data_IF_146648667607
#
_entry.id   IF_146648667607
#
_cell.length_a   1.000
_cell.length_b   1.000
_cell.length_c   1.000
_cell.angle_alpha   90.00
_cell.angle_beta   90.00
_cell.angle_gamma   90.00
#
_symmetry.space_group_name_H-M   'P 1'
#
loop_
_entity.id
_entity.type
_entity.pdbx_description
1 polymer ?
#
# COMPACT_ATOMS: atom_id res chain seq x y z
N UNK A 1 11.91 -3.55 3.21
CA UNK A 1 10.54 -3.93 3.15
C UNK A 1 9.23 -2.62 3.02
N UNK A 2 8.27 -2.71 2.25
CA UNK A 2 7.32 -1.74 2.55
C UNK A 2 5.72 -2.53 2.93
N UNK A 3 5.41 -1.96 3.98
CA UNK A 3 4.34 -2.05 4.59
C UNK A 3 2.95 -1.03 3.47
N UNK A 4 2.27 -1.44 3.62
CA UNK A 4 1.11 -0.24 2.76
C UNK A 4 -0.13 -0.48 3.46
N UNK A 5 -0.48 0.36 4.20
CA UNK A 5 -1.58 0.82 5.05
C UNK A 5 -2.92 1.73 4.66
N UNK A 6 -3.97 1.47 5.03
CA UNK A 6 -4.69 2.48 4.58
C UNK A 6 -4.90 3.74 5.59
N UNK A 7 -4.58 4.85 4.92
CA UNK A 7 -4.62 6.53 6.08
C UNK A 7 -5.38 6.36 6.35
N UNK A 8 -6.49 5.97 6.32
CA UNK A 8 -8.04 6.60 7.30
C UNK A 8 -8.08 5.24 8.21
N UNK A 9 -8.42 3.91 7.78
CA UNK A 9 -9.00 3.00 8.64
C UNK A 9 -8.24 2.02 9.48
N UNK A 10 -6.95 2.33 8.88
CA UNK A 10 -5.72 1.87 9.30
C UNK A 10 -5.52 0.08 9.18
N UNK A 11 -6.43 -0.60 8.34
CA UNK A 11 -5.81 -1.60 7.36
C UNK A 11 -4.67 -1.75 6.39
N UNK A 12 -3.87 -3.22 7.17
CA UNK A 12 -2.82 -3.15 6.26
C UNK A 12 -3.32 -4.07 4.86
N UNK A 13 -2.78 -3.50 3.92
CA UNK A 13 -3.51 -3.32 2.49
C UNK A 13 -2.42 -4.70 1.69
N UNK A 14 -1.22 -4.54 1.58
CA UNK A 14 -0.63 -5.36 1.37
C UNK A 14 1.28 -5.29 1.90
N UNK A 15 2.02 -6.32 1.51
CA UNK A 15 3.85 -5.86 1.71
C UNK A 15 4.14 -6.19 0.29
N UNK A 16 5.07 -4.98 -0.02
CA UNK A 16 6.25 -4.83 -1.03
C UNK A 16 7.74 -4.52 -1.22
N UNK A 17 8.22 -4.89 -2.32
CA UNK A 17 9.72 -4.45 -2.16
C UNK A 17 9.98 -3.07 -2.59
N UNK A 18 10.43 -2.23 -2.36
CA UNK A 18 11.41 -0.37 -3.47
C UNK A 18 12.42 -0.98 -2.79
N UNK A 19 13.21 -0.92 -4.40
CA UNK A 19 14.74 -0.68 -4.12
C UNK A 19 15.04 1.20 -4.10
N UNK A 20 15.78 1.96 -3.82
CA UNK A 20 16.07 3.12 -4.09
C UNK A 20 15.46 3.88 -5.02
N UNK A 21 15.18 3.76 -6.37
CA UNK A 21 15.02 4.19 -7.45
C UNK A 21 13.15 4.43 -7.32
N UNK A 22 12.67 3.00 -6.57
CA UNK A 22 11.16 2.82 -6.58
C UNK A 22 10.68 3.50 -5.55
N UNK A 23 11.45 4.07 -4.74
CA UNK A 23 11.22 4.82 -3.36
C UNK A 23 11.10 6.56 -4.13
N UNK A 24 11.99 6.86 -4.77
CA UNK A 24 11.99 7.95 -5.24
C UNK A 24 11.34 8.13 -5.84
N UNK A 25 10.68 7.42 -7.10
CA UNK A 25 9.31 7.60 -7.88
C UNK A 25 8.50 7.79 -7.12
N UNK A 26 8.26 7.04 -5.91
CA UNK A 26 7.05 7.16 -4.92
C UNK A 26 6.75 8.23 -4.60
N UNK A 27 7.51 8.95 -4.17
CA UNK A 27 7.88 10.17 -3.38
C UNK A 27 7.37 11.24 -4.32
N UNK A 28 8.24 11.43 -5.55
CA UNK A 28 8.31 12.38 -6.72
C UNK A 28 6.52 12.03 -7.29
N UNK A 29 6.02 11.08 -7.41
CA UNK A 29 4.67 10.46 -8.30
C UNK A 29 3.26 10.94 -7.38
N UNK A 30 3.67 10.48 -5.69
CA UNK A 30 2.84 10.11 -4.73
C UNK A 30 1.90 9.29 -5.06
N UNK A 31 2.51 8.00 -5.75
CA UNK A 31 1.60 6.88 -6.18
C UNK A 31 3.00 6.02 -5.30
N UNK A 32 2.58 4.73 -5.00
CA UNK A 32 2.82 3.74 -4.42
C UNK A 32 3.94 2.75 -5.82
N UNK A 33 5.50 3.38 -5.97
CA UNK A 33 5.80 2.14 -6.76
C UNK A 33 6.79 1.27 -6.03
N UNK A 34 6.79 -0.10 -6.75
CA UNK A 34 7.32 -1.16 -6.48
C UNK A 34 8.53 -1.67 -6.96
N UNK A 35 9.66 -2.25 -6.58
CA UNK A 35 10.64 -3.31 -7.61
C UNK A 35 10.54 -4.74 -7.82
N UNK A 36 9.78 -4.71 -8.99
CA UNK A 36 9.62 -6.45 -8.66
C UNK A 36 11.06 -6.91 -8.83
N UNK A 37 11.07 -7.81 -7.65
CA UNK A 37 12.33 -8.45 -8.09
C UNK A 37 12.59 -9.66 -8.77
N UNK A 38 11.75 -10.38 -9.28
CA UNK A 38 11.34 -11.47 -10.15
C UNK A 38 11.62 -10.89 -11.76
N UNK A 39 11.16 -9.76 -12.07
CA UNK A 39 10.98 -9.00 -13.28
C UNK A 39 11.83 -7.63 -13.41
N UNK A 40 12.75 -7.82 -12.38
CA UNK A 40 13.97 -6.48 -12.21
C UNK A 40 13.24 -5.35 -13.12
N UNK A 41 12.47 -4.69 -13.05
CA UNK A 41 11.57 -3.42 -13.21
C UNK A 41 10.62 -2.88 -11.99
N UNK A 42 10.64 -1.57 -12.02
CA UNK A 42 9.57 -0.89 -11.52
C UNK A 42 8.31 -0.92 -11.84
N UNK A 43 7.55 -0.99 -10.90
CA UNK A 43 6.06 -1.20 -10.84
C UNK A 43 5.61 -0.48 -10.26
N UNK A 44 4.42 0.18 -10.64
CA UNK A 44 3.80 1.49 -10.16
C UNK A 44 2.14 0.69 -9.63
N UNK A 45 1.95 0.38 -8.57
CA UNK A 45 0.45 -0.39 -8.14
C UNK A 45 -0.42 0.61 -8.79
N UNK A 46 -1.48 -0.21 -9.72
CA UNK A 46 -2.52 0.13 -10.00
C UNK A 46 -1.89 0.68 -11.72
N UNK A 47 -0.98 0.41 -12.51
CA UNK A 47 -0.53 0.65 -13.59
C UNK A 47 -1.72 0.02 -14.84
N UNK A 48 -1.29 -1.06 -14.43
CA UNK A 48 -2.87 -2.20 -15.21
C UNK A 48 -4.11 -2.12 -14.65
N UNK A 49 -3.89 -1.67 -13.40
CA UNK A 49 -5.40 -1.70 -12.84
C UNK A 49 -6.50 -0.74 -12.61
N UNK A 50 -6.11 0.07 -12.58
CA UNK A 50 -6.13 1.73 -12.78
C UNK A 50 -6.21 1.57 -10.85
N UNK A 51 -6.36 0.74 -9.97
CA UNK A 51 -6.13 0.86 -8.29
C UNK A 51 -5.30 1.27 -8.12
N UNK A 52 -4.74 2.04 -8.09
CA UNK A 52 -3.60 3.09 -7.27
C UNK A 52 -3.74 3.17 -5.75
N UNK A 53 -2.71 3.58 -5.12
CA UNK A 53 -2.84 3.47 -4.07
C UNK A 53 -1.87 5.03 -3.97
N UNK A 54 -2.56 5.96 -3.35
CA UNK A 54 -2.35 7.48 -3.42
C UNK A 54 -1.31 7.91 -1.83
N UNK A 55 -0.19 7.96 -1.90
CA UNK A 55 0.85 7.99 -0.92
C UNK A 55 -0.05 9.44 0.45
N UNK A 56 -0.05 9.16 1.13
CA UNK A 56 -0.50 10.30 2.23
C UNK A 56 1.21 10.46 3.35
N UNK A 57 1.89 9.47 3.75
CA UNK A 57 3.10 9.48 4.65
C UNK A 57 3.82 8.64 4.60
N UNK A 58 4.99 8.14 4.42
CA UNK A 58 5.81 7.54 4.78
C UNK A 58 6.71 7.36 5.69
N UNK A 59 7.19 6.83 6.90
CA UNK A 59 8.26 6.65 7.91
C UNK A 59 8.79 5.21 7.60
N UNK A 60 10.09 5.20 8.11
CA UNK A 60 11.01 4.12 8.78
C UNK A 60 10.77 3.72 9.62
N UNK A 61 10.76 2.25 10.28
CA UNK A 61 10.65 1.87 11.46
C UNK A 61 12.41 2.28 12.01
N UNK A 62 12.79 1.59 13.72
CA UNK A 62 13.82 2.30 14.85
C UNK A 62 14.88 1.87 13.91
N UNK A 63 15.47 0.92 13.09
CA UNK A 63 16.62 0.05 12.57
C UNK A 63 16.71 0.92 10.44
N UNK A 64 15.81 1.39 10.81
CA UNK A 64 15.63 2.04 9.27
C UNK A 64 15.68 0.75 7.94
N UNK A 65 15.00 -0.61 8.45
CA UNK A 65 15.01 -1.67 7.51
C UNK A 65 14.01 -1.77 6.63
N UNK A 66 12.57 -1.01 7.37
CA UNK A 66 11.19 -1.39 6.99
C UNK A 66 10.96 0.13 6.80
N UNK A 67 10.10 0.30 5.38
CA UNK A 67 8.75 1.52 5.76
C UNK A 67 7.94 1.04 5.77
N UNK A 68 7.00 1.90 6.58
CA UNK A 68 5.30 2.50 6.41
C UNK A 68 5.01 3.58 5.66
N UNK A 69 3.94 2.44 4.74
CA UNK A 69 3.45 4.13 3.71
C UNK A 69 1.77 3.83 4.39
N UNK A 70 1.28 5.05 4.25
CA UNK A 70 -0.38 5.20 4.18
C UNK A 70 -0.02 5.87 3.30
N UNK A 71 -1.23 5.35 2.93
CA UNK A 71 -2.04 5.25 1.44
C UNK A 71 -3.43 5.23 1.49
N UNK A 72 -4.19 6.50 0.81
CA UNK A 72 -5.47 6.35 0.35
C UNK A 72 -5.25 5.46 -1.17
N UNK A 73 -6.38 4.14 -0.88
CA UNK A 73 -6.78 3.37 -2.37
C UNK A 73 -7.53 4.07 -3.29
N UNK A 74 -7.45 4.14 -4.69
CA UNK A 74 -8.31 4.32 -5.71
C UNK A 74 -8.77 2.62 -5.98
N UNK A 75 -9.97 2.35 -5.44
CA UNK A 75 -11.00 1.21 -5.72
C UNK A 75 -10.04 -0.05 -5.05
N UNK A 76 -10.08 -1.26 -5.39
CA UNK A 76 -9.89 -2.12 -4.27
C UNK A 76 -8.32 -2.91 -4.41
N UNK A 77 -7.66 -2.99 -3.77
CA UNK A 77 -6.10 -3.14 -3.67
C UNK A 77 -5.73 -4.57 -4.16
N UNK A 78 -6.45 -5.37 -3.94
CA UNK A 78 -6.24 -6.27 -3.88
C UNK A 78 -7.15 -7.40 -5.43
N UNK A 79 -6.01 -8.09 -6.09
CA UNK A 79 -6.32 -8.50 -7.51
C UNK A 79 -7.60 -9.38 -7.35
N UNK A 80 -7.93 -9.77 -6.34
CA UNK A 80 -9.39 -10.75 -5.85
C UNK A 80 -10.83 -9.61 -5.75
N UNK A 81 -10.08 -8.46 -5.85
CA UNK A 81 -11.57 -7.51 -5.91
C UNK A 81 -11.39 -7.30 -4.16
N UNK A 82 -10.96 -7.74 -3.36
CA UNK A 82 -10.55 -7.18 -2.07
C UNK A 82 -10.12 -5.75 -1.94
N UNK A 83 -10.41 -4.97 -0.08
CA UNK A 83 -9.75 -4.24 0.17
C UNK A 83 -8.50 -4.51 0.26
N UNK A 84 -7.96 -5.70 1.35
CA UNK A 84 -6.60 -5.99 1.61
C UNK A 84 -6.48 -7.56 0.96
N UNK A 85 -5.17 -7.62 0.66
CA UNK A 85 -4.09 -9.00 0.44
C UNK A 85 -4.45 -10.55 1.65
N UNK A 86 -4.70 -9.99 2.73
CA UNK A 86 -4.96 -10.66 4.19
C UNK A 86 -6.02 -10.76 4.50
N UNK A 87 -6.43 -11.57 3.64
CA UNK A 87 -8.40 -12.27 3.71
C UNK A 87 -9.51 -11.31 4.24
N UNK A 88 -9.46 -11.80 5.02
CA UNK A 88 -11.16 -11.27 6.08
C UNK A 88 -10.41 -10.62 7.21
N UNK A 89 -9.05 -11.19 7.82
CA UNK A 89 -8.85 -10.63 9.04
C UNK A 89 -8.53 -9.26 9.32
N UNK A 90 -8.83 -8.74 9.98
CA UNK A 90 -9.04 -7.56 10.32
C UNK A 90 -8.71 -6.91 11.88
N UNK A 91 -7.94 -6.36 12.47
CA UNK A 91 -8.07 -5.33 13.94
C UNK A 91 -9.23 -4.81 13.83
N UNK A 92 -10.06 -5.08 15.42
CA UNK A 92 -11.67 -4.98 15.97
C UNK A 92 -11.98 -3.36 15.69
N UNK A 93 -11.25 -2.61 15.36
CA UNK A 93 -11.61 -1.19 14.73
C UNK A 93 -11.89 -1.02 13.37
N UNK A 94 -11.56 -1.84 12.43
CA UNK A 94 -11.85 -1.75 11.07
C UNK A 94 -12.84 -1.86 10.74
N UNK A 95 -13.96 -2.36 11.97
CA UNK A 95 -15.66 -2.87 12.10
C UNK A 95 -16.14 -1.74 12.23
N UNK A 96 -15.18 -0.56 12.59
CA UNK A 96 -16.42 0.95 12.78
C UNK A 96 -16.54 1.63 11.66
N UNK A 97 -15.33 1.28 11.27
CA UNK A 97 -14.73 2.01 10.00
C UNK A 97 -15.87 1.57 8.42
N UNK A 98 -16.04 0.40 8.62
CA UNK A 98 -16.67 -0.53 7.75
C UNK A 98 -18.18 -0.36 7.87
N UNK A 99 -18.33 0.05 9.14
CA UNK A 99 -19.81 0.14 9.15
C UNK A 99 -20.43 1.60 8.56
N UNK A 100 -19.30 2.51 8.53
CA UNK A 100 -19.70 3.99 8.30
C UNK A 100 -19.84 3.69 6.83
N UNK A 101 -19.06 2.85 5.92
CA UNK A 101 -19.31 2.68 4.54
C UNK A 101 -20.63 2.02 4.04
N UNK A 102 -21.15 1.47 4.87
CA UNK A 102 -22.77 0.97 4.69
C UNK A 102 -23.93 2.12 4.47
#
# INVERSE_FOLDING_TARGET
>A
PVIVQHAVSGEVLMLGYMNPEALDKTIESGKVTFFSRTKQRLWTKGETSGNFLNVVNIAPDCDNDTLLVLANPIGPTCHKGTSSCFGETAHQWLFLYQLEQL
#
